data_IF_030917589850
#
_entry.id   IF_030917589850
#
_cell.length_a   1.000
_cell.length_b   1.000
_cell.length_c   1.000
_cell.angle_alpha   90.00
_cell.angle_beta   90.00
_cell.angle_gamma   90.00
#
_symmetry.space_group_name_H-M   'P 1'
#
loop_
_entity.id
_entity.type
_entity.pdbx_description
1 polymer ?
#
# COMPACT_ATOMS: atom_id res chain seq x y z
N UNK A 1 -10.02 8.28 20.85
CA UNK A 1 -10.63 9.61 20.75
C UNK A 1 -10.78 9.80 19.08
N UNK A 2 -10.97 9.20 18.35
CA UNK A 2 -11.20 9.45 16.63
C UNK A 2 -12.68 9.80 16.79
N UNK A 3 -13.01 11.21 16.18
CA UNK A 3 -14.32 11.39 15.95
C UNK A 3 -14.83 12.61 16.72
N UNK A 4 -13.92 12.62 17.84
CA UNK A 4 -14.52 13.76 19.15
C UNK A 4 -13.94 15.28 19.01
N UNK A 5 -13.89 15.67 18.11
CA UNK A 5 -13.17 16.80 17.61
C UNK A 5 -11.92 17.17 18.87
N UNK A 6 -11.44 16.04 19.54
CA UNK A 6 -10.36 16.21 20.15
C UNK A 6 -8.97 17.43 19.95
N UNK A 7 -8.35 17.67 21.04
CA UNK A 7 -7.41 18.53 20.74
C UNK A 7 -6.10 18.10 20.05
N UNK A 8 -5.91 18.54 18.72
CA UNK A 8 -4.64 18.18 18.13
C UNK A 8 -5.54 17.03 16.86
N UNK A 9 -7.01 16.52 17.25
CA UNK A 9 -7.32 15.96 16.13
C UNK A 9 -7.75 16.40 14.50
N UNK A 10 -7.07 15.80 13.43
CA UNK A 10 -6.79 16.09 11.73
C UNK A 10 -7.47 14.52 11.57
N UNK A 11 -8.49 15.24 10.23
CA UNK A 11 -8.72 13.98 9.14
C UNK A 11 -7.29 13.63 8.57
N UNK A 12 -6.36 13.14 9.14
CA UNK A 12 -5.41 13.00 8.23
C UNK A 12 -5.57 11.83 7.15
N UNK A 13 -6.61 10.92 7.29
CA UNK A 13 -7.22 9.49 6.15
C UNK A 13 -7.19 10.59 5.11
N UNK A 14 -8.27 12.00 5.18
CA UNK A 14 -9.03 12.51 4.21
C UNK A 14 -8.58 13.54 3.85
N UNK A 15 -7.30 14.32 4.47
CA UNK A 15 -5.89 15.08 3.34
C UNK A 15 -5.33 14.43 2.91
N UNK A 16 -5.04 13.19 3.31
CA UNK A 16 -3.49 12.24 2.56
C UNK A 16 -4.20 11.29 1.61
N UNK A 17 -5.55 10.74 1.31
CA UNK A 17 -6.53 10.23 0.33
C UNK A 17 -6.09 10.29 -0.83
N UNK A 18 -5.84 11.66 -1.24
CA UNK A 18 -5.41 11.94 -3.14
C UNK A 18 -4.10 12.07 -3.36
N UNK A 19 -3.20 11.90 -2.78
CA UNK A 19 -1.89 12.12 -2.72
C UNK A 19 -0.34 10.84 -1.87
N UNK A 20 -1.85 9.62 -1.28
CA UNK A 20 -1.30 8.40 -1.31
C UNK A 20 -1.99 7.06 -1.97
N UNK A 21 -1.18 5.95 -1.92
CA UNK A 21 -1.69 5.03 -2.52
C UNK A 21 -2.71 4.19 -1.93
N UNK A 22 -2.53 4.22 -0.32
CA UNK A 22 -2.98 3.82 0.56
C UNK A 22 -2.83 4.42 2.32
N UNK A 23 -4.09 4.13 2.85
CA UNK A 23 -3.79 4.65 4.33
C UNK A 23 -4.32 4.00 5.10
N UNK A 24 -3.90 3.91 6.20
CA UNK A 24 -4.35 3.08 7.49
C UNK A 24 -4.10 3.71 8.92
N UNK A 25 -5.13 3.76 9.81
CA UNK A 25 -5.53 4.10 11.02
C UNK A 25 -5.29 3.01 11.70
N UNK A 26 -3.92 2.99 12.55
CA UNK A 26 -4.08 2.36 14.17
C UNK A 26 -4.89 1.95 14.40
N UNK A 27 -6.30 1.19 15.25
CA UNK A 27 -7.11 1.27 16.30
C UNK A 27 -6.15 0.54 17.50
N UNK A 28 -5.65 -0.50 17.50
CA UNK A 28 -5.33 -1.18 18.44
C UNK A 28 -3.75 -1.25 18.18
N UNK A 29 -3.44 -1.34 19.46
CA UNK A 29 -1.66 -1.86 19.30
C UNK A 29 -1.36 -2.87 18.81
N UNK A 30 -2.52 -3.73 18.99
CA UNK A 30 -2.09 -5.45 18.43
C UNK A 30 -1.62 -5.66 16.87
N UNK A 31 -2.54 -4.40 16.53
CA UNK A 31 -2.34 -4.17 14.93
C UNK A 31 -1.20 -3.69 14.40
N UNK A 32 -0.77 -2.76 15.09
CA UNK A 32 0.63 -2.46 14.60
C UNK A 32 1.85 -3.02 13.39
N UNK A 33 1.85 -4.03 14.09
CA UNK A 33 2.84 -4.84 13.64
C UNK A 33 2.35 -5.77 12.37
N UNK A 34 1.00 -5.47 11.78
CA UNK A 34 0.49 -6.00 10.67
C UNK A 34 0.50 -4.69 9.87
N UNK A 35 0.00 -3.42 10.58
CA UNK A 35 -0.48 -2.45 9.37
C UNK A 35 0.83 -1.97 8.69
N UNK A 36 2.14 -1.96 9.40
CA UNK A 36 3.73 -2.24 9.45
C UNK A 36 4.00 -2.70 8.04
N UNK A 37 3.61 -3.82 8.00
CA UNK A 37 3.98 -4.90 6.85
C UNK A 37 3.09 -5.06 6.29
N UNK A 38 1.56 -4.57 5.30
CA UNK A 38 0.85 -4.18 4.76
C UNK A 38 1.43 -3.32 4.46
N UNK A 39 1.86 -2.22 4.88
CA UNK A 39 1.99 -0.95 4.19
C UNK A 39 3.02 -0.84 3.35
N UNK A 40 4.30 -1.64 3.99
CA UNK A 40 5.34 -2.01 2.49
C UNK A 40 5.64 -2.83 1.61
N UNK A 41 4.35 -3.88 1.97
CA UNK A 41 3.93 -4.50 0.80
C UNK A 41 2.95 -3.50 -0.16
N UNK A 42 2.25 -2.79 0.23
CA UNK A 42 1.33 -2.12 -0.45
C UNK A 42 2.18 -1.36 -1.43
N UNK A 43 3.15 -0.66 -0.56
CA UNK A 43 3.77 0.71 -0.91
C UNK A 43 4.69 -0.11 -2.37
N UNK A 44 5.27 -1.48 -2.46
CA UNK A 44 5.91 -1.59 -3.06
C UNK A 44 5.62 -2.86 -4.35
N UNK A 45 4.38 -3.27 -4.06
CA UNK A 45 3.44 -4.09 -5.48
C UNK A 45 3.30 -3.20 -6.23
N UNK A 46 2.65 -3.32 -6.89
CA UNK A 46 2.32 -2.96 -8.63
C UNK A 46 2.83 -1.83 -8.88
N UNK A 47 1.51 -1.01 -9.14
CA UNK A 47 1.97 0.19 -9.14
C UNK A 47 2.74 0.96 -7.91
N UNK A 48 3.99 1.06 -7.43
CA UNK A 48 4.65 1.86 -6.37
C UNK A 48 4.06 3.33 -5.93
N UNK A 49 3.43 3.09 -4.61
CA UNK A 49 3.42 4.71 -4.03
C UNK A 49 3.29 4.94 -2.45
N UNK A 50 3.50 6.00 -2.28
CA UNK A 50 3.35 6.27 -0.91
C UNK A 50 2.56 5.69 -0.22
N UNK A 51 2.52 5.18 1.12
CA UNK A 51 1.39 4.46 1.71
C UNK A 51 1.76 5.52 3.70
N UNK A 52 0.43 6.17 3.68
CA UNK A 52 0.57 6.24 5.05
C UNK A 52 -0.15 5.31 6.30
N UNK A 53 0.42 5.50 7.43
CA UNK A 53 -0.10 4.60 8.63
C UNK A 53 0.09 5.47 9.62
N UNK A 54 -1.40 6.29 10.24
CA UNK A 54 -1.56 7.15 11.12
C UNK A 54 -1.63 6.33 12.50
N UNK A 55 -1.05 6.85 13.25
CA UNK A 55 -0.41 5.66 15.26
C UNK A 55 -1.33 6.90 16.07
N UNK A 56 -2.81 7.23 16.40
CA UNK A 56 -2.99 7.89 17.17
C UNK A 56 -2.32 7.76 19.29
N UNK A 57 -2.20 9.07 19.60
CA UNK A 57 -1.39 9.39 20.82
C UNK A 57 -1.39 7.98 21.61
N UNK A 58 -3.03 7.77 21.83
CA UNK A 58 -3.26 6.47 22.90
C UNK A 58 -2.78 5.20 22.45
N UNK A 59 -2.54 5.14 21.44
CA UNK A 59 -2.00 3.68 20.76
C UNK A 59 -0.45 3.44 21.09
N UNK A 60 0.11 4.81 20.96
CA UNK A 60 1.83 4.90 21.28
C UNK A 60 1.65 4.57 23.03
N UNK A 61 1.05 5.03 23.64
CA UNK A 61 0.87 4.49 24.87
C UNK A 61 0.40 3.43 25.47
N UNK A 62 0.20 2.53 24.45
CA UNK A 62 -0.03 0.74 24.75
C UNK A 62 1.00 0.12 24.76
N UNK A 63 0.99 -0.87 25.41
CA UNK A 63 1.86 -2.12 24.90
C UNK A 63 1.12 -3.35 25.06
N UNK A 64 1.59 -4.21 24.34
CA UNK A 64 1.63 -5.61 23.80
C UNK A 64 2.59 -6.26 23.72
N UNK A 65 2.08 -7.91 23.70
CA UNK A 65 3.12 -9.06 23.18
C UNK A 65 3.44 -8.98 21.64
N UNK A 66 4.77 -8.82 21.42
CA UNK A 66 4.50 -8.62 19.88
C UNK A 66 4.82 -9.79 18.68
N UNK A 67 4.15 -10.13 18.11
CA UNK A 67 3.93 -11.23 17.52
C UNK A 67 4.33 -10.51 16.09
N UNK A 68 5.31 -11.20 14.98
CA UNK A 68 5.68 -10.66 13.83
C UNK A 68 4.29 -10.77 13.21
N UNK A 69 3.88 -9.98 12.36
CA UNK A 69 3.45 -10.29 11.32
C UNK A 69 4.25 -11.08 9.82
N UNK A 70 3.42 -11.68 9.62
CA UNK A 70 4.10 -12.50 8.17
C UNK A 70 3.76 -11.62 7.10
N UNK A 71 5.17 -11.16 6.40
CA UNK A 71 4.71 -10.38 5.17
C UNK A 71 4.20 -11.08 4.34
N UNK A 72 3.38 -10.54 3.27
CA UNK A 72 2.72 -10.77 1.96
C UNK A 72 3.97 -10.98 1.32
N UNK A 73 4.12 -12.32 0.79
CA UNK A 73 4.98 -12.71 -0.26
C UNK A 73 4.58 -11.71 -1.80
N UNK A 74 5.51 -10.67 -2.29
CA UNK A 74 5.00 -10.26 -3.57
C UNK A 74 4.63 -11.43 -4.38
N UNK A 75 3.59 -11.45 -4.99
CA UNK A 75 3.68 -12.24 -6.30
C UNK A 75 4.78 -11.89 -7.48
N UNK A 76 5.44 -12.77 -7.66
CA UNK A 76 6.40 -12.52 -8.96
C UNK A 76 5.71 -11.88 -10.12
N UNK A 77 6.45 -11.02 -10.52
CA UNK A 77 5.98 -10.25 -11.81
C UNK A 77 6.49 -11.53 -12.94
N UNK A 78 6.01 -12.49 -13.33
CA UNK A 78 5.88 -13.60 -13.89
C UNK A 78 5.56 -13.05 -15.51
N UNK A 79 6.63 -12.58 -16.24
CA UNK A 79 6.63 -12.18 -17.46
C UNK A 79 6.31 -13.57 -18.08
N UNK A 80 4.93 -13.67 -19.14
CA UNK A 80 4.49 -14.47 -20.16
C UNK A 80 5.59 -14.51 -21.07
N UNK A 81 6.50 -15.35 -21.20
CA UNK A 81 7.04 -15.21 -22.79
C UNK A 81 5.99 -15.05 -23.52
N UNK A 82 4.93 -16.43 -23.92
CA UNK A 82 4.16 -16.80 -25.20
C UNK A 82 3.30 -15.18 -25.01
N UNK A 83 3.13 -14.75 -24.51
CA UNK A 83 2.54 -12.74 -24.40
C UNK A 83 3.52 -11.59 -25.07
N UNK A 84 4.55 -12.25 -24.47
CA UNK A 84 5.63 -11.03 -25.12
C UNK A 84 5.93 -11.58 -26.50
N UNK A 85 5.93 -12.63 -26.90
CA UNK A 85 6.23 -13.20 -28.17
C UNK A 85 5.22 -12.53 -29.38
N UNK A 86 3.99 -12.91 -28.77
CA UNK A 86 2.28 -12.67 -29.74
C UNK A 86 2.53 -10.98 -29.88
N UNK A 87 2.80 -10.20 -28.45
CA UNK A 87 3.17 -8.87 -28.77
C UNK A 87 4.00 -8.10 -29.86
N UNK A 88 5.24 -8.47 -29.80
CA UNK A 88 6.05 -8.43 -30.89
C UNK A 88 5.85 -8.79 -31.94
N UNK A 89 5.61 -10.13 -32.54
CA UNK A 89 5.02 -10.38 -33.66
C UNK A 89 3.72 -9.23 -34.46
N UNK A 90 2.86 -8.82 -33.41
CA UNK A 90 1.60 -7.63 -33.62
C UNK A 90 2.66 -6.32 -33.83
N UNK A 91 3.26 -6.14 -33.24
CA UNK A 91 4.31 -4.62 -33.62
C UNK A 91 5.17 -4.86 -34.80
N UNK A 92 5.62 -6.12 -35.11
CA UNK A 92 6.38 -6.53 -36.31
C UNK A 92 5.41 -6.24 -37.57
N UNK A 93 4.31 -6.77 -37.51
CA UNK A 93 3.53 -6.95 -38.46
C UNK A 93 2.64 -5.75 -38.70
N UNK A 94 2.88 -4.55 -37.61
CA UNK A 94 1.99 -3.85 -38.11
C UNK A 94 2.61 -2.49 -39.41
N UNK A 95 1.85 -2.03 -39.90
CA UNK A 95 2.57 -0.86 -41.00
C UNK A 95 2.27 0.30 -40.21
N UNK A 96 1.91 0.88 -39.21
CA UNK A 96 1.38 1.37 -38.67
C UNK A 96 1.63 2.06 -37.02
N UNK A 97 2.27 1.28 -36.47
CA UNK A 97 2.16 0.98 -34.92
C UNK A 97 1.96 2.33 -33.95
N UNK A 98 1.10 2.59 -32.86
CA UNK A 98 1.03 3.88 -32.13
C UNK A 98 1.37 3.08 -31.15
N UNK A 99 2.03 4.17 -29.92
CA UNK A 99 2.59 3.95 -28.62
C UNK A 99 1.57 4.94 -27.99
N UNK A 100 0.77 4.77 -26.82
CA UNK A 100 0.07 6.19 -25.71
C UNK A 100 0.79 5.70 -24.13
#
# INVERSE_FOLDING_TARGET
MLGHDGFQEVDTTGITMPITKYNYIVKDVKDLSFAVSEAFYVATSGRKGPVLIDIPANVFDESCDYVPAKMSEKPADLVDMTEVADAAKIINESARPLIY
#
